data_IF_118235495291
#
_entry.id   IF_118235495291
#
_cell.length_a   1.000
_cell.length_b   1.000
_cell.length_c   1.000
_cell.angle_alpha   90.00
_cell.angle_beta   90.00
_cell.angle_gamma   90.00
#
_symmetry.space_group_name_H-M   'P 1'
#
loop_
_entity.id
_entity.type
_entity.pdbx_description
1 polymer ?
#
# COMPACT_ATOMS: atom_id res chain seq x y z
N UNK A 1 -1.58 29.77 14.60
CA UNK A 1 -0.81 28.43 14.51
C UNK A 1 -1.45 27.47 13.50
N UNK A 2 -2.21 27.72 12.32
CA UNK A 2 -2.90 27.02 11.32
C UNK A 2 -1.91 26.51 9.66
N UNK A 3 -1.29 27.84 9.30
CA UNK A 3 -0.11 27.51 8.06
C UNK A 3 0.51 26.30 8.19
N UNK A 4 1.07 26.28 9.89
CA UNK A 4 2.33 25.03 9.84
C UNK A 4 1.62 23.95 9.94
N UNK A 5 0.81 24.01 10.38
CA UNK A 5 -0.02 22.42 10.77
C UNK A 5 -0.75 21.55 9.14
N UNK A 6 -1.11 22.82 8.58
CA UNK A 6 -1.18 22.72 6.83
C UNK A 6 -0.52 22.21 6.08
N UNK A 7 0.85 22.52 6.07
CA UNK A 7 2.26 22.08 5.87
C UNK A 7 2.67 20.80 5.95
N UNK A 8 2.34 20.50 7.43
CA UNK A 8 2.59 19.05 8.12
C UNK A 8 1.98 17.93 6.96
N UNK A 9 0.69 18.08 7.08
CA UNK A 9 -0.50 17.34 6.59
C UNK A 9 -0.52 17.26 5.38
N UNK A 10 0.07 18.31 4.35
CA UNK A 10 0.47 17.83 3.15
C UNK A 10 1.44 17.26 2.96
N UNK A 11 2.71 17.42 3.30
CA UNK A 11 3.87 16.75 3.19
C UNK A 11 3.26 15.08 4.15
N UNK A 12 2.83 15.03 4.70
CA UNK A 12 2.26 13.16 5.24
C UNK A 12 1.27 12.60 4.05
N UNK A 13 0.70 13.44 3.12
CA UNK A 13 -0.02 12.92 2.38
C UNK A 13 1.29 12.31 1.39
N UNK A 14 1.75 13.48 0.98
CA UNK A 14 3.07 12.86 -0.37
C UNK A 14 3.99 11.84 0.40
N UNK A 15 4.36 11.47 1.56
CA UNK A 15 5.20 11.04 1.96
C UNK A 15 4.28 9.48 2.17
N UNK A 16 3.09 9.60 2.07
CA UNK A 16 2.07 8.16 2.37
C UNK A 16 1.92 7.73 0.58
N UNK A 17 1.71 8.67 -0.27
CA UNK A 17 1.64 8.22 -1.31
C UNK A 17 3.05 7.82 -2.13
N UNK A 18 4.02 8.31 -1.68
CA UNK A 18 5.29 7.75 -2.39
C UNK A 18 5.53 6.26 -1.62
N UNK A 19 5.11 6.36 -1.06
CA UNK A 19 5.32 4.64 0.33
C UNK A 19 3.75 3.90 -0.89
N UNK A 20 3.26 4.24 -0.70
CA UNK A 20 1.64 3.77 -1.89
C UNK A 20 2.51 3.01 -3.21
N UNK A 21 2.56 4.29 -3.73
CA UNK A 21 3.09 3.85 -5.20
C UNK A 21 4.37 2.79 -4.70
N UNK A 22 5.21 2.94 -4.20
CA UNK A 22 6.82 2.41 -4.19
C UNK A 22 6.27 0.84 -3.90
N UNK A 23 5.51 1.11 -2.89
CA UNK A 23 5.31 -0.42 -2.52
C UNK A 23 4.12 -1.80 -3.38
N UNK A 24 2.91 -0.65 -4.01
CA UNK A 24 2.29 -1.02 -5.26
C UNK A 24 3.18 -1.57 -6.10
N UNK A 25 4.22 -0.92 -6.84
CA UNK A 25 4.99 -1.30 -7.42
C UNK A 25 5.69 -2.93 -7.42
N UNK A 26 6.29 -2.64 -6.15
CA UNK A 26 6.86 -4.16 -5.33
C UNK A 26 5.86 -5.54 -5.02
N UNK A 27 4.97 -4.80 -5.00
CA UNK A 27 3.57 -5.80 -4.90
C UNK A 27 3.26 -6.12 -6.19
N UNK A 28 3.16 -5.57 -7.18
CA UNK A 28 2.85 -5.47 -8.22
C UNK A 28 3.67 -6.81 -9.22
N UNK A 29 5.01 -6.25 -9.21
CA UNK A 29 6.17 -7.38 -9.90
C UNK A 29 6.21 -8.44 -9.03
N UNK A 30 6.26 -8.54 -8.17
CA UNK A 30 6.55 -9.67 -7.00
C UNK A 30 5.33 -10.63 -7.73
N UNK A 31 3.76 -10.40 -7.13
CA UNK A 31 2.80 -10.89 -8.24
C UNK A 31 2.40 -11.20 -9.23
N UNK A 32 3.79 -10.47 -10.44
CA UNK A 32 3.60 -10.93 -11.57
C UNK A 32 4.76 -12.09 -11.90
N UNK A 33 5.60 -12.07 -11.16
CA UNK A 33 6.53 -13.31 -11.03
C UNK A 33 5.77 -14.33 -10.67
N UNK A 34 5.44 -14.39 -9.31
CA UNK A 34 4.89 -15.21 -8.85
C UNK A 34 3.23 -16.03 -9.60
N UNK A 35 2.62 -15.01 -10.59
CA UNK A 35 1.38 -15.81 -11.09
C UNK A 35 2.57 -16.81 -12.55
N UNK A 36 3.58 -16.11 -12.80
CA UNK A 36 4.30 -16.80 -13.68
C UNK A 36 4.78 -17.82 -13.43
N UNK A 37 5.23 -18.32 -12.51
CA UNK A 37 5.74 -19.37 -11.63
C UNK A 37 4.59 -20.39 -11.33
N UNK A 38 3.40 -19.66 -10.73
CA UNK A 38 2.28 -20.65 -10.22
C UNK A 38 1.43 -20.84 -11.14
N UNK A 39 0.68 -20.01 -12.47
CA UNK A 39 0.07 -20.38 -12.99
C UNK A 39 -1.51 -20.33 -12.61
N UNK A 40 -2.03 -21.34 -13.01
CA UNK A 40 -3.72 -21.62 -12.58
C UNK A 40 -3.68 -21.90 -10.78
N UNK A 41 -2.17 -22.53 -10.21
CA UNK A 41 -2.40 -22.55 -9.00
C UNK A 41 -2.21 -21.14 -8.45
N UNK A 42 -1.91 -20.04 -8.40
CA UNK A 42 -1.72 -19.15 -8.07
C UNK A 42 -2.87 -18.39 -7.24
N UNK A 43 -3.81 -18.59 -7.46
CA UNK A 43 -5.53 -18.37 -7.05
C UNK A 43 -6.11 -19.26 -6.05
N UNK A 44 -5.89 -20.65 -6.20
CA UNK A 44 -5.89 -22.05 -5.17
C UNK A 44 -5.19 -21.77 -3.90
N UNK A 45 -4.49 -22.84 -4.00
CA UNK A 45 -3.15 -22.58 -3.03
C UNK A 45 -1.55 -22.72 -3.67
N UNK A 46 -1.36 -21.80 -3.77
CA UNK A 46 0.16 -21.79 -4.20
C UNK A 46 1.23 -22.66 -3.55
N UNK A 47 1.87 -23.18 -4.04
CA UNK A 47 3.09 -24.19 -3.05
C UNK A 47 4.05 -23.40 -2.80
N UNK A 48 3.51 -22.31 -1.77
CA UNK A 48 4.91 -21.44 -1.80
C UNK A 48 5.23 -21.26 -0.12
N UNK A 49 6.71 -21.51 -0.11
CA UNK A 49 7.78 -21.46 1.15
C UNK A 49 7.04 -20.43 2.28
N UNK A 50 7.06 -20.45 3.91
CA UNK A 50 6.84 -19.69 4.74
C UNK A 50 6.99 -18.28 4.38
N UNK A 51 8.28 -18.36 3.71
CA UNK A 51 9.00 -16.65 3.75
C UNK A 51 8.00 -15.82 2.38
N UNK A 52 7.93 -16.87 1.55
CA UNK A 52 6.84 -16.79 0.59
C UNK A 52 5.43 -16.26 1.07
N UNK A 53 4.87 -16.84 1.71
CA UNK A 53 3.73 -16.06 2.13
C UNK A 53 3.36 -15.36 3.36
N UNK A 54 4.66 -14.46 3.89
CA UNK A 54 4.92 -13.76 4.88
C UNK A 54 5.16 -12.25 3.88
N UNK A 55 6.22 -12.61 3.18
CA UNK A 55 6.36 -11.35 2.03
C UNK A 55 4.69 -11.11 1.69
N UNK A 56 4.28 -12.10 1.16
CA UNK A 56 2.92 -12.14 0.46
C UNK A 56 2.13 -11.32 1.02
N UNK A 57 1.91 -11.77 2.65
CA UNK A 57 0.60 -11.34 3.59
C UNK A 57 1.06 -10.06 3.77
N UNK A 58 2.77 -9.48 4.28
CA UNK A 58 3.28 -8.65 4.42
C UNK A 58 2.97 -7.29 3.67
N UNK A 59 3.22 -7.57 1.94
CA UNK A 59 2.89 -6.42 0.67
C UNK A 59 1.77 -5.93 0.73
N UNK A 60 0.78 -7.22 0.96
CA UNK A 60 -0.93 -7.06 0.74
C UNK A 60 -0.94 -6.34 2.12
N UNK A 61 -0.84 -6.43 3.30
CA UNK A 61 -0.89 -5.73 4.58
C UNK A 61 -0.82 -4.53 4.78
N UNK A 62 0.69 -4.44 4.25
CA UNK A 62 0.84 -2.55 4.23
C UNK A 62 0.48 -1.83 2.91
N UNK A 63 0.61 -2.63 1.89
CA UNK A 63 -0.52 -1.89 0.57
C UNK A 63 -1.83 -1.41 1.39
N UNK A 64 -2.35 -2.33 1.71
CA UNK A 64 -3.81 -1.93 2.47
C UNK A 64 -3.74 -0.85 3.60
N UNK A 65 -3.13 -0.90 4.19
CA UNK A 65 -2.76 -0.28 5.64
C UNK A 65 -2.32 1.57 4.78
N UNK A 66 -1.66 1.70 3.85
CA UNK A 66 -0.87 2.26 3.15
C UNK A 66 -2.56 3.61 2.48
N UNK A 67 -3.14 2.16 1.70
CA UNK A 67 -4.30 3.23 1.20
C UNK A 67 -5.40 3.80 2.01
N UNK A 68 -5.55 2.98 3.46
CA UNK A 68 -6.77 3.19 4.34
C UNK A 68 -5.72 4.46 4.54
N UNK A 69 -4.81 4.89 5.18
CA UNK A 69 -3.84 6.03 6.17
C UNK A 69 -4.30 7.19 4.90
N UNK A 70 -4.23 6.97 3.37
CA UNK A 70 -3.90 7.93 2.63
C UNK A 70 -5.71 8.31 2.48
N UNK A 71 -6.75 7.50 2.04
CA UNK A 71 -8.11 7.42 2.06
C UNK A 71 -8.59 8.60 3.53
N UNK A 72 -7.84 8.18 4.46
CA UNK A 72 -8.59 8.49 5.81
C UNK A 72 -7.54 10.15 5.90
N UNK A 73 -6.75 10.51 5.56
CA UNK A 73 -5.64 11.57 5.37
C UNK A 73 -6.77 12.76 4.12
N UNK A 74 -7.03 12.24 3.34
CA UNK A 74 -7.75 12.86 2.12
C UNK A 74 -9.13 13.23 2.76
N UNK A 75 -9.90 12.22 3.17
CA UNK A 75 -10.99 12.88 3.67
C UNK A 75 -10.96 13.68 4.73
N UNK A 76 -10.42 13.64 5.83
CA UNK A 76 -9.67 14.67 6.82
C UNK A 76 -9.57 16.10 6.25
N UNK A 77 -9.00 16.14 5.07
CA UNK A 77 -8.33 17.09 4.66
C UNK A 77 -9.40 17.76 3.92
N UNK A 78 -10.43 16.76 3.28
CA UNK A 78 -11.67 17.47 2.50
C UNK A 78 -12.20 18.29 3.60
N UNK A 79 -12.80 17.55 4.78
CA UNK A 79 -13.60 17.55 5.63
C UNK A 79 -13.24 19.35 6.56
N UNK A 80 -11.50 19.86 6.68
CA UNK A 80 -11.58 20.81 7.15
C UNK A 80 -11.42 22.10 6.45
N UNK A 81 -11.63 21.90 5.01
CA UNK A 81 -11.70 22.70 3.73
C UNK A 81 -12.91 23.26 3.37
N UNK A 82 -13.96 22.42 3.60
CA UNK A 82 -15.44 22.47 3.65
C UNK A 82 -16.23 23.08 4.99
#
# INVERSE_FOLDING_TARGET
MRISLDFHTESIIVVLFFVHLILGGIRGLYRYRMIEKYQYNYYADPPMNIFGKLAHNWLAGTFSSTTFFLSASITVMLFLFF
#
